data_IF_380607015971
#
_entry.id   IF_380607015971
#
_cell.length_a   1.000
_cell.length_b   1.000
_cell.length_c   1.000
_cell.angle_alpha   90.00
_cell.angle_beta   90.00
_cell.angle_gamma   90.00
#
_symmetry.space_group_name_H-M   'P 1'
#
loop_
_entity.id
_entity.type
_entity.pdbx_description
1 polymer ?
#
# COMPACT_ATOMS: atom_id res chain seq x y z
N UNK A 1 -0.06 0.04 14.14
CA UNK A 1 -1.23 -0.42 14.88
C UNK A 1 -1.39 -0.07 16.29
N UNK A 2 -2.13 0.72 16.92
CA UNK A 2 -2.05 1.12 18.17
C UNK A 2 -2.89 0.30 19.05
N UNK A 3 -3.31 -0.73 18.85
CA UNK A 3 -4.40 -1.24 19.75
C UNK A 3 -5.76 -1.41 19.32
N UNK A 4 -5.46 -1.08 18.04
CA UNK A 4 -7.47 -0.89 17.14
C UNK A 4 -8.15 -1.57 17.52
N UNK A 5 -9.70 -1.41 18.04
CA UNK A 5 -10.09 -2.51 18.06
C UNK A 5 -11.15 -3.06 16.35
N UNK A 6 -11.04 -1.85 15.79
CA UNK A 6 -11.56 -2.32 14.50
C UNK A 6 -11.39 -0.66 13.39
N UNK A 7 -11.74 -0.72 12.04
CA UNK A 7 -11.93 0.36 11.28
C UNK A 7 -12.18 1.43 11.92
N UNK A 8 -13.56 1.29 12.70
CA UNK A 8 -14.47 2.92 13.20
C UNK A 8 -13.35 3.07 14.60
N UNK A 9 -12.99 2.33 14.81
CA UNK A 9 -11.92 2.40 16.21
C UNK A 9 -10.42 3.33 15.78
N UNK A 10 -10.02 3.11 14.94
CA UNK A 10 -9.10 3.78 14.07
C UNK A 10 -9.20 4.82 13.57
N UNK A 11 -10.89 4.86 13.33
CA UNK A 11 -10.68 6.21 12.42
C UNK A 11 -11.54 7.20 13.74
N UNK A 12 -11.64 6.51 14.52
CA UNK A 12 -12.07 7.63 15.72
C UNK A 12 -10.82 8.36 16.13
N UNK A 13 -9.65 8.17 16.01
CA UNK A 13 -8.62 8.49 16.55
C UNK A 13 -8.19 10.00 15.61
N UNK A 14 -8.91 10.07 14.21
CA UNK A 14 -9.11 11.31 13.12
C UNK A 14 -9.30 12.13 13.50
N UNK A 15 -8.92 13.22 13.57
CA UNK A 15 -10.11 15.07 13.05
C UNK A 15 -11.35 14.63 12.15
N UNK A 16 -11.97 15.02 12.73
CA UNK A 16 -13.51 14.98 12.21
C UNK A 16 -13.85 15.07 10.88
N UNK A 17 -12.87 16.13 10.47
CA UNK A 17 -13.19 16.34 8.80
C UNK A 17 -12.18 15.35 8.09
N UNK A 18 -11.19 14.90 8.34
CA UNK A 18 -10.26 13.66 7.49
C UNK A 18 -11.36 12.48 8.14
N UNK A 19 -12.01 12.16 9.00
CA UNK A 19 -12.89 11.03 8.82
C UNK A 19 -14.14 11.08 8.13
N UNK A 20 -14.58 11.88 7.73
CA UNK A 20 -15.51 12.47 6.91
C UNK A 20 -15.39 12.01 5.62
N UNK A 21 -14.20 12.14 5.10
CA UNK A 21 -13.31 11.96 3.89
C UNK A 21 -13.56 10.68 3.35
N UNK A 22 -12.38 9.84 4.38
CA UNK A 22 -12.64 8.50 4.18
C UNK A 22 -13.69 7.61 4.25
N UNK A 23 -14.86 8.37 4.90
CA UNK A 23 -16.41 7.40 5.29
C UNK A 23 -16.77 7.92 3.12
N UNK A 24 -16.65 8.60 3.39
CA UNK A 24 -17.55 9.35 1.77
C UNK A 24 -16.61 8.38 1.14
N UNK A 25 -15.50 8.14 0.88
CA UNK A 25 -14.84 7.97 0.09
C UNK A 25 -14.99 5.76 0.12
N UNK A 26 -15.23 5.28 1.17
CA UNK A 26 -15.65 3.72 1.23
C UNK A 26 -17.27 3.77 0.50
N UNK A 27 -18.00 4.91 1.38
CA UNK A 27 -19.21 5.01 1.09
C UNK A 27 -19.69 5.00 -0.52
N UNK A 28 -18.85 5.65 -1.35
CA UNK A 28 -18.85 5.72 -3.26
C UNK A 28 -18.30 4.02 -3.54
N UNK A 29 -17.95 3.49 -3.01
CA UNK A 29 -17.32 2.15 -3.12
C UNK A 29 -18.06 1.19 -2.85
N UNK A 30 -18.78 1.23 -1.85
CA UNK A 30 -20.08 0.67 -1.27
C UNK A 30 -21.38 0.52 -2.09
N UNK A 31 -21.49 1.89 -2.43
CA UNK A 31 -23.34 2.49 -3.49
C UNK A 31 -22.66 1.70 -4.63
N UNK A 32 -21.87 1.22 -5.64
CA UNK A 32 -21.00 0.48 -6.62
C UNK A 32 -21.21 -0.99 -6.43
N UNK A 33 -21.67 -1.68 -5.38
CA UNK A 33 -21.92 -2.81 -5.26
C UNK A 33 -20.46 -3.67 -4.85
N UNK A 34 -19.35 -2.70 -4.73
CA UNK A 34 -18.11 -3.35 -4.92
C UNK A 34 -18.03 -4.15 -3.49
N UNK A 35 -17.62 -5.27 -3.60
CA UNK A 35 -17.41 -6.51 -2.78
C UNK A 35 -15.49 -6.61 -3.07
N UNK A 36 -15.46 -6.80 -1.49
CA UNK A 36 -13.57 -7.06 -0.84
C UNK A 36 -13.80 -9.25 -0.91
N UNK A 37 -12.79 -9.56 -1.62
CA UNK A 37 -12.24 -11.18 -1.07
C UNK A 37 -10.92 -11.04 -0.72
N UNK A 38 -10.27 -11.53 -0.16
CA UNK A 38 -9.33 -11.91 0.80
C UNK A 38 -8.98 -13.41 0.73
N UNK A 39 -7.49 -13.66 -0.11
CA UNK A 39 -7.54 -15.00 -0.53
C UNK A 39 -5.85 -15.28 -0.25
N UNK A 40 -5.35 -16.39 0.68
CA UNK A 40 -4.52 -16.64 0.92
C UNK A 40 -3.65 -17.54 0.58
N UNK A 41 -4.58 -19.23 0.51
CA UNK A 41 -4.40 -20.22 -0.67
C UNK A 41 -4.07 -19.85 -2.08
N UNK A 42 -3.10 -19.48 -2.10
CA UNK A 42 -3.07 -19.00 -4.02
C UNK A 42 -2.72 -20.12 -4.56
N UNK A 43 -3.80 -20.55 -5.31
CA UNK A 43 -3.18 -21.52 -6.65
C UNK A 43 -3.15 -20.33 -7.73
N UNK A 44 -2.23 -21.46 -8.30
CA UNK A 44 -2.13 -20.91 -10.34
C UNK A 44 -2.92 -20.12 -10.53
N UNK A 45 -4.32 -20.53 -10.88
CA UNK A 45 -5.28 -19.61 -11.40
C UNK A 45 -5.41 -18.37 -10.37
N UNK A 46 -5.05 -18.30 -9.74
CA UNK A 46 -5.22 -17.22 -8.81
C UNK A 46 -4.22 -16.56 -9.54
N UNK A 47 -2.52 -16.96 -9.17
CA UNK A 47 -1.99 -16.24 -9.82
C UNK A 47 -1.92 -15.49 -10.72
N UNK A 48 -2.80 -16.31 -12.02
CA UNK A 48 -2.54 -16.27 -13.86
C UNK A 48 -3.79 -15.09 -13.73
N UNK A 49 -4.71 -14.59 -12.64
CA UNK A 49 -5.85 -13.74 -12.37
C UNK A 49 -5.30 -12.42 -12.39
N UNK A 50 -4.34 -12.58 -10.82
CA UNK A 50 -3.52 -11.44 -10.24
C UNK A 50 -2.38 -10.89 -11.42
N UNK A 51 -1.90 -11.82 -12.03
CA UNK A 51 -0.94 -10.89 -12.79
C UNK A 51 -1.76 -10.48 -14.27
N UNK A 52 -2.53 -11.04 -14.47
CA UNK A 52 -3.28 -10.30 -15.23
C UNK A 52 -3.85 -8.43 -15.18
N UNK A 53 -4.57 -8.00 -13.59
CA UNK A 53 -4.18 -6.94 -13.33
C UNK A 53 -2.82 -6.04 -12.71
N UNK A 54 -1.82 -7.04 -12.43
CA UNK A 54 -0.55 -6.18 -12.36
C UNK A 54 0.02 -6.27 -14.03
N UNK A 55 -0.25 -6.84 -14.58
CA UNK A 55 0.23 -6.15 -16.18
C UNK A 55 -0.17 -5.49 -16.71
N UNK A 56 -1.84 -5.06 -16.56
CA UNK A 56 -2.77 -3.89 -17.38
C UNK A 56 -2.02 -2.73 -16.41
N UNK A 57 -1.85 -2.44 -15.44
CA UNK A 57 -0.66 -0.90 -14.65
C UNK A 57 0.00 -0.68 -15.59
N UNK A 58 1.40 -1.49 -15.78
CA UNK A 58 2.20 -1.29 -16.94
C UNK A 58 1.54 -1.09 -18.14
N UNK A 59 0.61 -1.96 -18.74
CA UNK A 59 0.69 -1.79 -20.13
C UNK A 59 -0.24 -0.51 -20.51
N UNK A 60 -1.02 0.09 -19.53
CA UNK A 60 -1.54 1.48 -19.31
C UNK A 60 -0.70 2.73 -19.37
N UNK A 61 0.40 2.26 -19.14
CA UNK A 61 2.14 3.46 -19.12
C UNK A 61 2.58 2.85 -19.96
N UNK A 62 2.09 2.11 -21.32
CA UNK A 62 2.64 2.12 -22.56
C UNK A 62 4.12 1.12 -22.39
N UNK A 63 4.19 0.10 -20.80
CA UNK A 63 5.26 -0.39 -20.65
C UNK A 63 5.19 -2.08 -20.94
N UNK A 64 6.09 -2.54 -21.07
CA UNK A 64 6.01 -3.76 -20.38
C UNK A 64 6.18 -4.21 -18.73
N UNK A 65 5.60 -5.28 -17.98
CA UNK A 65 5.81 -5.76 -16.63
C UNK A 65 6.82 -6.25 -16.77
N UNK A 66 7.71 -6.16 -15.31
CA UNK A 66 9.39 -6.37 -15.75
C UNK A 66 9.23 -7.71 -14.81
N UNK A 67 8.23 -8.40 -13.98
CA UNK A 67 8.39 -9.08 -13.58
C UNK A 67 7.52 -10.12 -14.28
N UNK A 68 7.93 -11.63 -14.60
CA UNK A 68 7.33 -12.58 -14.42
C UNK A 68 5.67 -13.13 -14.47
N UNK A 69 4.78 -13.88 -14.78
CA UNK A 69 3.84 -15.04 -14.26
C UNK A 69 4.69 -15.92 -13.07
N UNK A 70 5.69 -16.55 -13.92
CA UNK A 70 6.51 -17.58 -12.95
C UNK A 70 7.19 -16.96 -11.77
N UNK A 71 7.50 -15.48 -11.63
CA UNK A 71 8.40 -14.70 -10.63
C UNK A 71 7.11 -14.90 -9.27
N UNK A 72 5.74 -14.34 -9.92
CA UNK A 72 4.56 -14.90 -8.81
C UNK A 72 4.48 -15.89 -8.20
N UNK A 73 4.46 -17.35 -9.01
CA UNK A 73 4.25 -18.29 -8.61
C UNK A 73 4.87 -18.96 -7.46
N UNK A 74 6.72 -18.42 -7.32
CA UNK A 74 7.15 -18.92 -7.04
C UNK A 74 7.49 -18.10 -5.63
N UNK A 75 6.45 -17.10 -5.15
CA UNK A 75 6.36 -16.68 -3.88
C UNK A 75 5.21 -17.16 -3.17
N UNK A 76 5.01 -18.24 -3.17
CA UNK A 76 3.68 -18.70 -2.80
C UNK A 76 3.81 -19.38 -1.18
N UNK A 77 5.58 -19.43 -1.08
CA UNK A 77 6.24 -20.07 0.00
C UNK A 77 6.10 -18.93 0.96
N UNK A 78 6.08 -17.31 0.66
CA UNK A 78 6.14 -16.26 1.31
C UNK A 78 5.14 -15.80 2.09
N UNK A 79 3.98 -16.73 2.23
CA UNK A 79 2.39 -16.42 3.13
C UNK A 79 1.70 -15.07 2.26
N UNK A 80 1.57 -15.02 1.18
CA UNK A 80 1.06 -13.93 0.14
C UNK A 80 -0.43 -13.99 0.78
N UNK A 81 -1.03 -12.64 0.41
CA UNK A 81 -2.43 -12.34 0.55
C UNK A 81 -2.96 -11.26 -0.51
N UNK A 82 -3.83 -12.20 -1.48
CA UNK A 82 -4.33 -11.07 -2.42
C UNK A 82 -6.02 -10.87 -2.08
N UNK A 83 -6.27 -9.42 -1.93
CA UNK A 83 -7.94 -9.19 -1.99
C UNK A 83 -7.76 -8.51 -3.47
N UNK A 84 -9.29 -9.30 -3.58
CA UNK A 84 -9.86 -8.87 -4.80
C UNK A 84 -11.01 -8.06 -4.59
N UNK A 85 -11.19 -7.22 -5.53
CA UNK A 85 -12.02 -6.03 -5.24
C UNK A 85 -13.28 -6.51 -6.65
N UNK A 86 -14.62 -7.30 -5.80
CA UNK A 86 -15.22 -7.95 -6.72
C UNK A 86 -16.69 -7.20 -7.00
N UNK A 87 -17.37 -7.46 -8.65
CA UNK A 87 -18.64 -6.56 -8.81
C UNK A 87 -18.83 -7.38 -9.82
N UNK A 88 -20.70 -8.01 -9.57
CA UNK A 88 -21.43 -8.40 -10.20
C UNK A 88 -20.44 -9.89 -9.97
N UNK A 89 -20.35 -10.80 -10.99
CA UNK A 89 -19.62 -12.00 -10.88
C UNK A 89 -17.99 -12.15 -11.85
N UNK A 90 -17.80 -11.10 -10.78
CA UNK A 90 -15.84 -10.74 -12.10
C UNK A 90 -15.39 -9.81 -10.77
N UNK A 91 -13.73 -10.20 -10.79
CA UNK A 91 -12.51 -9.38 -9.80
C UNK A 91 -12.21 -8.51 -11.41
N UNK A 92 -12.56 -6.70 -10.48
CA UNK A 92 -12.04 -5.80 -11.21
C UNK A 92 -10.96 -5.27 -10.86
N UNK A 93 -10.24 -5.58 -9.35
CA UNK A 93 -8.95 -5.34 -9.13
C UNK A 93 -8.49 -6.24 -8.02
N UNK A 94 -7.04 -5.76 -8.06
CA UNK A 94 -6.38 -6.72 -6.68
C UNK A 94 -5.29 -6.17 -6.64
N UNK A 95 -4.91 -6.64 -5.42
CA UNK A 95 -4.11 -6.27 -4.48
C UNK A 95 -3.10 -7.19 -3.87
N UNK A 96 -1.89 -7.31 -3.95
CA UNK A 96 -1.18 -8.36 -3.25
C UNK A 96 -0.25 -8.03 -1.77
N UNK A 97 -0.31 -8.43 -1.25
CA UNK A 97 0.15 -8.14 0.19
C UNK A 97 1.31 -9.83 0.55
N UNK A 98 2.08 -9.19 1.70
CA UNK A 98 2.75 -9.92 2.26
C UNK A 98 2.70 -9.98 3.58
N UNK A 99 3.18 -10.99 4.23
CA UNK A 99 3.30 -10.87 6.06
C UNK A 99 4.69 -11.19 6.43
N UNK A 100 4.93 -10.90 7.17
CA UNK A 100 5.69 -11.64 8.33
C UNK A 100 5.18 -11.28 9.93
N UNK A 101 6.11 -11.85 10.61
CA UNK A 101 5.41 -12.01 12.41
C UNK A 101 5.10 -10.54 13.18
N UNK A 102 5.29 -9.81 12.52
CA UNK A 102 4.80 -8.62 13.46
C UNK A 102 4.18 -7.42 11.70
N UNK A 103 4.41 -7.53 10.93
CA UNK A 103 4.23 -6.07 9.14
C UNK A 103 3.61 -7.29 8.39
N UNK A 104 2.31 -6.04 7.89
CA UNK A 104 1.59 -6.42 6.67
C UNK A 104 2.52 -5.56 5.67
N UNK A 105 2.61 -6.31 3.99
CA UNK A 105 3.36 -5.37 3.44
C UNK A 105 2.61 -5.24 2.21
N UNK A 106 2.21 -4.36 2.20
CA UNK A 106 1.05 -4.06 0.66
C UNK A 106 2.24 -4.21 -0.54
N UNK A 107 2.29 -4.29 -1.55
CA UNK A 107 3.51 -4.44 -2.78
C UNK A 107 2.98 -4.04 -4.53
N UNK A 108 2.17 -4.94 -4.72
CA UNK A 108 0.99 -4.55 -6.13
C UNK A 108 -0.13 -4.86 -6.23
N UNK A 109 -0.49 -3.83 -7.12
CA UNK A 109 -2.17 -3.70 -6.90
C UNK A 109 -1.90 -3.68 -8.55
N UNK A 110 -3.49 -3.56 -9.30
CA UNK A 110 -3.81 -3.81 -10.57
C UNK A 110 -5.57 -3.47 -10.54
N UNK A 111 -6.23 -3.06 -11.70
CA UNK A 111 -7.44 -2.95 -11.83
C UNK A 111 -7.87 -2.64 -13.18
N UNK A 112 -8.77 -3.75 -13.52
CA UNK A 112 -9.27 -3.34 -14.99
C UNK A 112 -10.56 -1.96 -15.31
N UNK A 113 -10.46 -1.68 -14.39
CA UNK A 113 -11.49 0.05 -14.73
C UNK A 113 -10.46 1.23 -13.58
N UNK A 114 -10.74 2.12 -14.09
CA UNK A 114 -10.53 3.40 -13.58
C UNK A 114 -11.63 3.69 -12.63
N UNK A 115 -11.68 3.44 -11.35
CA UNK A 115 -12.95 3.46 -10.39
C UNK A 115 -12.66 4.74 -9.37
N UNK A 116 -12.74 5.51 -9.34
CA UNK A 116 -12.64 6.63 -8.22
C UNK A 116 -12.29 5.72 -6.92
N UNK A 117 -11.21 5.95 -5.81
CA UNK A 117 -11.20 5.89 -4.77
C UNK A 117 -10.69 3.80 -4.54
N UNK A 118 -11.26 3.23 -5.34
CA UNK A 118 -11.06 1.80 -5.53
C UNK A 118 -9.28 1.23 -5.25
N UNK A 119 -8.35 2.32 -5.63
CA UNK A 119 -6.95 1.74 -5.37
C UNK A 119 -6.70 1.84 -3.83
N UNK A 120 -7.78 3.20 -3.33
CA UNK A 120 -7.59 3.30 -1.79
C UNK A 120 -8.03 2.32 -1.27
N UNK A 121 -9.29 1.63 -1.34
CA UNK A 121 -10.50 1.01 -0.63
C UNK A 121 -9.62 -0.15 -0.78
N UNK A 122 -8.77 -0.82 -1.65
CA UNK A 122 -8.27 -2.26 -1.90
C UNK A 122 -7.17 -2.50 -1.23
N UNK A 123 -6.32 -1.11 -1.36
CA UNK A 123 -4.78 -0.93 -1.19
C UNK A 123 -4.79 -0.46 0.40
N UNK A 124 -4.74 0.29 1.05
CA UNK A 124 -5.24 1.02 1.82
C UNK A 124 -6.07 0.29 3.08
N UNK A 125 -7.28 0.46 2.89
CA UNK A 125 -8.49 0.50 3.87
C UNK A 125 -8.71 -0.99 4.47
N UNK A 126 -8.72 -2.29 3.23
CA UNK A 126 -8.63 -3.57 2.98
C UNK A 126 -7.70 -4.06 3.63
N UNK A 127 -6.32 -3.03 3.66
CA UNK A 127 -5.14 -3.48 4.19
C UNK A 127 -4.76 -2.76 5.68
N UNK A 128 -5.40 -1.91 6.26
CA UNK A 128 -5.33 -1.59 7.65
C UNK A 128 -6.73 -2.21 8.38
N UNK A 129 -7.94 -2.99 7.38
CA UNK A 129 -9.23 -3.94 8.23
C UNK A 129 -8.23 -5.02 8.37
N UNK A 130 -7.19 -5.88 7.75
CA UNK A 130 -6.32 -6.72 7.36
C UNK A 130 -5.42 -6.82 8.38
N UNK A 131 -4.83 -5.86 8.70
CA UNK A 131 -3.91 -5.28 9.63
C UNK A 131 -4.37 -5.26 11.16
N UNK A 132 -4.99 -4.45 11.42
CA UNK A 132 -6.09 -4.74 12.83
C UNK A 132 -7.06 -6.09 13.13
N UNK A 133 -7.18 -7.03 11.75
CA UNK A 133 -7.71 -8.14 12.43
C UNK A 133 -6.80 -9.43 12.54
N UNK A 134 -5.93 -9.40 12.05
CA UNK A 134 -4.60 -10.50 12.13
C UNK A 134 -3.67 -9.44 13.55
N UNK A 135 -3.67 -8.35 13.95
CA UNK A 135 -3.16 -7.74 15.18
C UNK A 135 -1.98 -7.72 14.45
N UNK A 136 -1.65 -7.34 13.27
CA UNK A 136 -0.36 -7.20 13.08
C UNK A 136 -0.09 -5.88 13.46
N UNK A 137 1.06 -5.69 13.83
CA UNK A 137 1.67 -4.13 14.58
C UNK A 137 2.12 -2.96 13.97
N UNK A 138 2.48 -3.59 12.67
CA UNK A 138 2.87 -2.52 11.59
C UNK A 138 1.98 -2.93 10.23
N UNK A 139 1.68 -1.59 9.29
CA UNK A 139 1.42 -2.02 7.98
C UNK A 139 2.12 -0.89 7.43
N UNK A 140 3.27 -2.12 6.42
CA UNK A 140 4.13 -1.15 5.12
C UNK A 140 3.29 -0.60 3.96
N UNK A 141 2.59 0.34 3.29
CA UNK A 141 2.03 0.68 2.07
C UNK A 141 3.02 0.53 1.05
N UNK A 142 4.23 0.49 1.45
CA UNK A 142 5.08 1.11 -0.21
C UNK A 142 5.79 2.50 0.39
N UNK A 143 6.66 2.88 -0.55
CA UNK A 143 7.71 3.66 -0.16
C UNK A 143 6.86 5.46 -1.00
N UNK A 144 5.83 5.18 -1.65
CA UNK A 144 5.72 6.70 -2.58
C UNK A 144 3.97 7.20 -2.01
N UNK A 145 3.92 8.01 -1.94
CA UNK A 145 2.44 8.61 -2.00
C UNK A 145 2.55 9.41 -1.27
N UNK A 146 2.64 10.87 -0.79
CA UNK A 146 1.97 11.60 -0.08
C UNK A 146 0.25 11.47 0.87
N UNK A 147 -0.29 11.12 -0.28
CA UNK A 147 -1.80 10.24 -0.03
C UNK A 147 -2.16 9.38 1.23
N UNK A 148 -0.60 9.38 1.24
CA UNK A 148 -1.07 8.01 2.55
C UNK A 148 -0.98 8.12 3.75
N UNK A 149 -0.22 9.25 3.94
CA UNK A 149 -0.27 10.30 5.31
C UNK A 149 -1.94 10.85 5.47
N UNK A 150 -2.77 11.48 4.77
CA UNK A 150 -3.75 11.69 4.99
C UNK A 150 -4.40 10.51 5.16
N UNK A 151 -4.19 8.84 5.34
CA UNK A 151 -4.62 7.77 5.54
C UNK A 151 -4.49 6.95 6.95
N UNK A 152 -3.42 8.09 7.43
CA UNK A 152 -3.19 7.95 8.51
C UNK A 152 -2.03 6.93 8.73
N UNK A 153 -1.12 6.25 7.16
CA UNK A 153 0.10 6.15 7.45
C UNK A 153 0.88 6.95 8.34
N UNK A 154 1.87 7.07 8.79
CA UNK A 154 2.69 7.88 9.13
C UNK A 154 4.40 7.07 8.91
N UNK A 155 4.97 8.36 8.70
CA UNK A 155 6.03 8.07 7.90
C UNK A 155 7.06 8.17 8.65
N UNK A 156 8.50 7.12 8.02
CA UNK A 156 9.21 6.41 8.75
C UNK A 156 10.64 6.80 8.10
N UNK A 157 11.75 7.00 8.25
CA UNK A 157 13.21 6.82 7.61
C UNK A 157 13.76 5.59 7.46
N UNK A 158 14.06 5.56 6.52
CA UNK A 158 14.82 4.72 5.79
C UNK A 158 15.85 4.91 5.31
N UNK A 159 16.84 3.94 5.45
CA UNK A 159 18.18 3.95 4.98
C UNK A 159 19.00 2.89 3.89
N UNK A 160 19.35 3.43 2.86
CA UNK A 160 19.98 2.66 2.25
C UNK A 160 21.38 2.42 1.76
N UNK A 161 22.15 1.55 1.56
CA UNK A 161 23.85 1.53 1.24
C UNK A 161 24.21 1.39 0.16
N UNK A 162 25.21 2.38 -0.49
CA UNK A 162 25.37 1.96 -1.53
C UNK A 162 26.94 2.39 -1.87
N UNK A 163 27.51 0.95 -2.48
CA UNK A 163 28.63 0.96 -2.89
C UNK A 163 29.34 1.27 -4.15
N UNK A 164 30.47 2.68 -4.82
CA UNK A 164 30.32 3.09 -5.89
C UNK A 164 31.68 3.06 -6.12
N UNK A 165 32.09 2.28 -7.51
CA UNK A 165 33.50 1.86 -7.71
C UNK A 165 34.72 3.47 -7.92
N UNK A 166 34.20 4.23 -8.64
CA UNK A 166 34.79 5.51 -9.17
C UNK A 166 34.70 6.48 -8.02
N UNK A 167 35.82 7.01 -7.56
CA UNK A 167 36.16 7.70 -6.39
C UNK A 167 35.23 9.53 -6.61
N UNK A 168 35.87 9.70 -7.76
CA UNK A 168 35.11 11.27 -7.63
C UNK A 168 33.49 11.01 -8.01
N UNK A 169 33.16 10.03 -8.44
CA UNK A 169 31.66 10.09 -8.60
C UNK A 169 31.05 9.76 -7.15
N UNK A 170 31.70 8.75 -6.30
CA UNK A 170 31.51 8.39 -5.15
C UNK A 170 31.13 10.06 -4.01
N UNK A 171 32.62 10.61 -4.18
CA UNK A 171 32.84 11.74 -3.65
C UNK A 171 31.52 12.77 -4.26
N UNK A 172 31.15 12.56 -5.36
CA UNK A 172 30.47 14.02 -5.53
C UNK A 172 28.54 13.22 -4.83
N UNK A 173 28.52 11.66 -4.76
CA UNK A 173 27.09 11.59 -4.36
C UNK A 173 27.01 11.45 -2.71
N UNK A 174 28.40 11.03 -2.17
CA UNK A 174 27.98 11.46 -0.37
C UNK A 174 28.17 12.93 0.04
N UNK A 175 28.82 13.82 -0.72
CA UNK A 175 28.75 15.52 -0.64
C UNK A 175 26.05 15.54 -1.15
N UNK A 176 26.45 15.04 -1.97
CA UNK A 176 24.63 15.14 -2.13
C UNK A 176 24.06 14.44 -1.12
N UNK A 177 24.02 13.14 -0.89
CA UNK A 177 23.75 12.95 0.40
C UNK A 177 23.57 12.98 1.81
N UNK A 178 24.87 14.53 1.80
CA UNK A 178 24.66 15.21 3.14
C UNK A 178 23.44 16.61 2.76
N UNK A 179 23.57 16.66 2.09
CA UNK A 179 23.00 17.74 1.85
C UNK A 179 21.31 17.21 1.45
N UNK A 180 20.62 16.18 1.04
CA UNK A 180 19.61 15.69 0.88
C UNK A 180 18.90 14.87 2.26
N UNK A 181 19.89 14.71 3.32
CA UNK A 181 19.31 13.89 4.46
C UNK A 181 19.04 15.34 4.92
N UNK A 182 19.34 16.71 4.87
CA UNK A 182 18.95 17.66 5.69
C UNK A 182 17.53 17.93 4.87
N UNK A 183 17.09 17.95 3.90
CA UNK A 183 15.89 18.32 3.36
C UNK A 183 15.15 17.39 3.91
N UNK A 184 15.61 15.97 4.01
CA UNK A 184 14.57 14.43 4.18
C UNK A 184 14.32 14.85 6.08
N UNK A 185 15.35 15.32 6.53
CA UNK A 185 14.53 15.68 7.99
C UNK A 185 13.84 16.73 7.77
N UNK A 186 13.97 17.46 7.42
CA UNK A 186 13.02 18.96 7.49
C UNK A 186 11.37 18.32 6.77
N UNK A 187 11.57 17.52 5.36
CA UNK A 187 10.18 16.89 5.07
C UNK A 187 9.65 16.24 5.93
N UNK A 188 10.08 15.56 6.77
CA UNK A 188 9.60 14.00 7.89
C UNK A 188 9.00 14.83 8.83
N UNK A 189 9.55 16.09 9.23
CA UNK A 189 9.12 16.55 10.63
C UNK A 189 7.39 17.64 9.77
N UNK A 190 7.73 18.10 8.22
CA UNK A 190 6.78 18.58 8.21
C UNK A 190 5.23 17.24 7.71
N UNK A 191 5.54 16.07 7.75
CA UNK A 191 4.83 15.36 7.64
C UNK A 191 4.37 14.47 8.64
N UNK A 192 4.83 15.18 9.51
CA UNK A 192 3.98 14.40 10.74
C UNK A 192 3.06 15.01 11.09
N UNK A 193 3.13 16.65 10.83
CA UNK A 193 2.12 17.55 11.03
C UNK A 193 0.70 17.63 9.86
N UNK A 194 1.49 17.29 8.94
CA UNK A 194 -0.20 16.67 8.21
C UNK A 194 -0.99 15.55 8.27
N UNK A 195 -0.52 14.58 9.24
CA UNK A 195 -0.84 13.54 10.38
C UNK A 195 -2.60 13.56 10.64
N UNK A 196 -3.50 12.69 9.94
CA UNK A 196 -5.26 12.69 10.23
C UNK A 196 -5.56 13.03 11.75
N UNK A 197 -4.66 12.47 12.49
CA UNK A 197 -4.80 12.40 14.00
C UNK A 197 -5.10 13.35 14.69
N UNK A 198 -6.39 13.25 15.55
CA UNK A 198 -6.49 14.57 16.87
C UNK A 198 -5.59 14.25 17.83
N UNK A 199 -4.61 15.51 17.92
CA UNK A 199 -3.70 15.97 18.88
C UNK A 199 -4.48 15.36 20.22
N UNK A 200 -3.84 14.25 20.91
CA UNK A 200 -3.69 13.39 22.35
C UNK A 200 -2.62 14.54 23.20
#
# INVERSE_FOLDING_TARGET
>A
NKGYEDFEDFLSKFVSRKRKNIKKERDLIKRMNIKFKKVSNISDTVWDEFYLFYALTYARRGQRPYLTLEFFKELKNLDPIIIFAHKDDYNIAAALFFKSSDTLYGRYWGAKEDINFLHFETCYYQGIELAIEQKFKYFDPGIQGQHKLKRGFEPIINSSYHWIKNSEFRTAIKNFCIEESQHIELYFKQALKTLPFTNV
#
